data_IF_764666498925
#
_entry.id   IF_764666498925
#
_cell.length_a   1.000
_cell.length_b   1.000
_cell.length_c   1.000
_cell.angle_alpha   90.00
_cell.angle_beta   90.00
_cell.angle_gamma   90.00
#
_symmetry.space_group_name_H-M   'P 1'
#
loop_
_entity.id
_entity.type
_entity.pdbx_description
1 polymer ?
#
# COMPACT_ATOMS: atom_id res chain seq x y z
N UNK A 1 -14.66 -0.97 -5.01
CA UNK A 1 -14.21 -1.50 -3.75
C UNK A 1 -14.60 -0.26 -3.03
N UNK A 2 -14.30 -0.10 -1.38
CA UNK A 2 -14.53 0.74 -0.59
C UNK A 2 -13.19 0.52 0.15
N UNK A 3 -12.54 1.88 0.76
CA UNK A 3 -11.97 2.38 1.77
C UNK A 3 -12.75 2.12 3.23
N UNK A 4 -13.02 1.40 3.86
CA UNK A 4 -13.64 0.97 5.19
C UNK A 4 -12.98 1.28 6.30
N UNK A 5 -11.76 0.98 6.85
CA UNK A 5 -10.63 2.25 7.36
C UNK A 5 -9.17 2.51 7.09
N UNK A 6 -9.06 3.71 7.91
CA UNK A 6 -7.83 4.63 7.56
C UNK A 6 -7.64 5.06 8.67
N UNK A 7 -6.23 4.58 8.72
CA UNK A 7 -5.34 5.50 9.83
C UNK A 7 -3.99 6.49 9.02
N UNK A 8 -3.88 7.59 9.31
CA UNK A 8 -2.89 8.42 8.76
C UNK A 8 -2.35 8.77 10.54
N UNK A 9 -0.70 8.42 10.25
CA UNK A 9 -0.12 9.58 10.74
C UNK A 9 -0.62 11.08 11.53
N UNK A 10 0.16 11.66 12.49
CA UNK A 10 -0.04 13.19 12.23
C UNK A 10 0.66 13.83 11.39
N UNK A 11 2.03 13.28 11.11
CA UNK A 11 2.67 13.95 10.02
C UNK A 11 2.18 14.02 8.20
N UNK A 12 1.43 12.74 8.52
CA UNK A 12 1.23 12.51 7.28
C UNK A 12 -0.22 13.43 6.58
N UNK A 13 -1.30 13.50 7.74
CA UNK A 13 -2.16 14.81 7.95
C UNK A 13 -1.73 15.40 7.66
N UNK A 14 -0.73 16.18 8.06
CA UNK A 14 -0.24 17.59 8.41
C UNK A 14 0.45 17.51 6.05
N UNK A 15 1.14 16.60 6.49
CA UNK A 15 1.41 16.72 4.64
C UNK A 15 0.24 16.37 3.89
N UNK A 16 -0.54 15.97 3.97
CA UNK A 16 -1.80 16.24 2.83
C UNK A 16 -2.78 17.23 3.04
N UNK A 17 -2.88 18.02 4.33
CA UNK A 17 -3.02 19.64 4.00
C UNK A 17 -2.23 20.60 3.43
N UNK A 18 -0.61 20.34 3.52
CA UNK A 18 0.22 21.38 3.24
C UNK A 18 0.85 21.05 1.54
N UNK A 19 0.54 20.18 1.37
CA UNK A 19 1.53 19.49 0.05
C UNK A 19 0.60 18.85 -1.24
N UNK A 20 0.49 20.07 -1.81
CA UNK A 20 -0.23 19.64 -3.78
C UNK A 20 0.45 17.97 -3.94
N UNK A 21 1.41 17.92 -3.96
CA UNK A 21 2.11 16.17 -4.76
C UNK A 21 1.62 15.24 -3.69
N UNK A 22 2.04 15.14 -2.44
CA UNK A 22 0.96 14.55 -1.34
C UNK A 22 -0.12 14.21 -1.58
N UNK A 23 -1.11 15.05 -1.67
CA UNK A 23 -2.53 15.18 -2.28
C UNK A 23 -2.98 14.22 -3.66
N UNK A 24 -1.88 14.31 -4.05
CA UNK A 24 -2.10 14.21 -6.14
C UNK A 24 -1.80 12.43 -5.75
N UNK A 25 -0.29 12.34 -4.89
CA UNK A 25 -0.22 10.46 -4.62
C UNK A 25 -1.10 9.53 -4.13
N UNK A 26 -1.71 10.57 -3.16
CA UNK A 26 -3.09 10.02 -2.15
C UNK A 26 -4.41 9.38 -3.34
N UNK A 27 -4.50 10.91 -4.01
CA UNK A 27 -5.77 10.70 -4.94
C UNK A 27 -5.40 9.92 -6.18
N UNK A 28 -4.52 9.29 -6.57
CA UNK A 28 -4.29 8.07 -7.71
C UNK A 28 -4.50 7.11 -6.74
N UNK A 29 -3.42 6.63 -5.57
CA UNK A 29 -4.21 5.80 -4.87
C UNK A 29 -5.24 5.17 -4.59
N UNK A 30 -6.31 6.57 -4.23
CA UNK A 30 -7.18 6.19 -4.02
C UNK A 30 -8.75 5.40 -5.20
N UNK A 31 -8.68 6.62 -5.93
CA UNK A 31 -8.49 6.04 -7.23
C UNK A 31 -9.03 5.09 -7.55
N UNK A 32 -7.70 4.47 -7.53
CA UNK A 32 -7.06 2.97 -7.87
C UNK A 32 -7.67 1.92 -7.12
N UNK A 33 -7.96 1.97 -5.50
CA UNK A 33 -8.74 1.58 -4.98
C UNK A 33 -10.39 1.59 -5.54
N UNK A 34 -11.00 2.40 -5.59
CA UNK A 34 -12.50 2.81 -5.50
C UNK A 34 -13.05 2.43 -6.66
N UNK A 35 -12.26 2.17 -7.69
CA UNK A 35 -12.32 1.90 -9.27
C UNK A 35 -12.24 0.05 -9.78
N UNK A 36 -11.76 -0.21 -8.58
CA UNK A 36 -11.00 -1.64 -8.52
C UNK A 36 -12.00 -2.27 -8.83
N UNK A 37 -13.20 -2.63 -9.85
CA UNK A 37 -14.71 -3.72 -10.13
C UNK A 37 -14.26 -4.63 -10.41
N UNK A 38 -15.17 -5.66 -10.30
CA UNK A 38 -15.10 -6.97 -11.51
C UNK A 38 -15.99 -6.75 -12.67
N UNK A 39 -15.12 -7.22 -13.97
CA UNK A 39 -16.00 -6.94 -15.36
C UNK A 39 -17.14 -6.90 -15.03
N UNK A 40 -17.42 -6.03 -15.70
CA UNK A 40 -19.23 -6.05 -16.71
C UNK A 40 -19.70 -5.46 -14.74
N UNK A 41 -19.58 -5.16 -13.96
CA UNK A 41 -20.09 -4.67 -12.53
C UNK A 41 -19.34 -3.54 -11.93
N UNK A 42 -20.58 -2.53 -11.04
CA UNK A 42 -19.88 -1.18 -10.48
C UNK A 42 -19.79 -1.53 -9.48
N UNK A 43 -18.93 -3.08 -8.51
CA UNK A 43 -18.22 -3.57 -7.61
C UNK A 43 -17.34 -4.62 -7.62
N UNK A 44 -16.83 -5.01 -7.27
CA UNK A 44 -15.55 -6.10 -7.03
C UNK A 44 -16.96 -7.22 -5.99
N UNK A 45 -16.59 -8.04 -6.79
CA UNK A 45 -17.38 -9.35 -6.35
C UNK A 45 -16.48 -9.74 -6.00
N UNK A 46 -16.52 -10.80 -4.43
CA UNK A 46 -15.70 -11.51 -3.87
C UNK A 46 -16.45 -13.27 -4.05
N UNK A 47 -15.66 -13.73 -4.12
CA UNK A 47 -16.37 -15.42 -4.40
C UNK A 47 -15.98 -15.90 -3.29
N UNK A 48 -17.23 -16.45 -2.63
CA UNK A 48 -17.29 -16.81 -0.67
C UNK A 48 -16.89 -18.32 -0.81
N UNK A 49 -17.03 -19.13 -1.81
CA UNK A 49 -16.60 -20.45 -2.01
C UNK A 49 -15.01 -20.78 -1.41
N UNK A 50 -14.83 -21.37 -0.57
CA UNK A 50 -13.16 -21.68 -0.47
C UNK A 50 -12.52 -22.23 -1.57
N UNK A 51 -13.48 -23.17 -2.19
CA UNK A 51 -12.95 -23.87 -3.44
C UNK A 51 -12.49 -23.19 -4.57
N UNK A 52 -13.28 -21.77 -4.56
CA UNK A 52 -13.13 -20.87 -6.05
C UNK A 52 -13.36 -19.30 -5.30
N UNK A 53 -12.05 -19.05 -4.37
CA UNK A 53 -12.20 -17.88 -4.01
C UNK A 53 -11.19 -17.45 -5.07
N UNK A 54 -11.83 -15.84 -4.95
CA UNK A 54 -10.54 -15.09 -6.03
C UNK A 54 -9.78 -14.97 -5.35
N UNK A 55 -8.65 -14.74 -4.50
CA UNK A 55 -7.67 -15.18 -3.81
C UNK A 55 -7.21 -13.56 -4.03
N UNK A 56 -5.53 -13.30 -3.69
CA UNK A 56 -5.42 -11.83 -3.55
C UNK A 56 -5.29 -10.80 -4.65
N UNK A 57 -4.98 -12.25 -5.80
CA UNK A 57 -3.87 -11.30 -7.24
C UNK A 57 -5.08 -10.69 -7.97
N UNK A 58 -6.48 -11.11 -7.96
CA UNK A 58 -7.44 -10.18 -9.18
C UNK A 58 -7.76 -8.83 -8.21
N UNK A 59 -7.60 -8.61 -6.85
CA UNK A 59 -7.73 -7.19 -6.00
C UNK A 59 -6.52 -6.96 -6.77
N UNK A 60 -5.36 -7.09 -6.16
CA UNK A 60 -4.27 -6.52 -6.00
C UNK A 60 -3.59 -5.77 -7.78
N UNK A 61 -3.62 -6.99 -8.38
CA UNK A 61 -2.83 -6.59 -10.08
C UNK A 61 -4.44 -5.51 -11.00
N UNK A 62 -5.19 -5.42 -10.72
CA UNK A 62 -6.00 -4.51 -11.05
C UNK A 62 -5.94 -3.19 -10.63
N UNK A 63 -5.74 -3.48 -9.24
CA UNK A 63 -5.21 -1.79 -8.65
C UNK A 63 -3.35 -1.19 -9.11
N UNK A 64 -2.60 -2.37 -9.20
CA UNK A 64 -1.06 -1.68 -9.89
C UNK A 64 -1.30 -1.47 -11.08
N UNK A 65 -1.85 -2.21 -11.90
CA UNK A 65 -2.40 -2.45 -13.63
C UNK A 65 -2.86 -0.65 -13.49
N UNK A 66 -3.61 -0.10 -12.82
CA UNK A 66 -3.98 1.31 -12.66
C UNK A 66 -3.03 2.22 -12.83
N UNK A 67 -2.97 1.97 -11.27
CA UNK A 67 -1.46 2.65 -11.20
C UNK A 67 -0.44 2.91 -11.97
N UNK A 68 0.19 1.79 -12.55
CA UNK A 68 0.90 1.57 -13.75
C UNK A 68 0.84 1.97 -15.12
N UNK A 69 -0.35 2.07 -15.65
CA UNK A 69 -1.21 2.54 -17.00
C UNK A 69 -1.63 4.15 -16.91
N UNK A 70 -2.15 4.05 -16.03
CA UNK A 70 -2.94 5.38 -16.14
C UNK A 70 -2.16 6.36 -15.51
N UNK A 71 -1.74 6.29 -14.13
CA UNK A 71 -1.06 7.07 -13.27
C UNK A 71 1.08 7.03 -13.49
N UNK A 72 1.18 6.18 -14.25
CA UNK A 72 3.00 5.93 -14.62
C UNK A 72 3.93 5.45 -13.38
N UNK A 73 3.09 4.84 -12.46
CA UNK A 73 3.70 4.42 -11.19
C UNK A 73 4.66 3.32 -11.97
N UNK A 74 5.96 3.13 -11.13
CA UNK A 74 6.61 1.73 -11.30
C UNK A 74 6.75 0.91 -10.28
N UNK A 75 6.85 -0.89 -10.91
CA UNK A 75 6.56 -2.02 -9.99
C UNK A 75 7.69 -1.93 -9.48
N UNK A 76 8.04 -2.54 -8.64
CA UNK A 76 9.52 -3.30 -7.75
C UNK A 76 10.49 -2.69 -7.81
N UNK A 77 10.42 -1.36 -6.87
CA UNK A 77 11.26 -0.63 -6.82
C UNK A 77 12.29 -0.70 -5.37
N UNK A 78 13.48 -1.55 -5.83
CA UNK A 78 14.41 -1.92 -4.40
C UNK A 78 14.83 -0.40 -3.66
N UNK A 79 14.78 -0.74 -2.37
CA UNK A 79 15.50 0.49 -1.67
C UNK A 79 17.12 0.33 -1.45
N UNK A 80 17.71 1.41 -2.21
CA UNK A 80 19.52 1.50 -1.72
C UNK A 80 19.91 0.55 -0.86
N UNK A 81 19.64 0.95 0.37
CA UNK A 81 20.60 0.07 1.58
C UNK A 81 20.16 -1.45 1.46
N UNK A 82 18.63 -1.98 0.88
CA UNK A 82 18.36 -3.45 1.10
C UNK A 82 19.31 -4.02 -0.04
N UNK A 83 19.99 -3.06 -0.83
CA UNK A 83 20.81 -3.68 -2.65
C UNK A 83 22.12 -4.87 -2.26
N UNK A 84 22.26 -4.96 -1.17
CA UNK A 84 24.16 -5.47 -0.59
C UNK A 84 23.57 -6.86 -0.10
N UNK A 85 21.82 -6.37 0.54
CA UNK A 85 21.46 -7.43 1.35
C UNK A 85 20.01 -8.20 0.20
N UNK A 86 19.95 -7.87 -1.02
CA UNK A 86 18.48 -7.19 -1.20
C UNK A 86 17.70 -8.41 -1.71
N UNK A 87 18.12 -10.04 -1.32
CA UNK A 87 17.22 -10.95 -2.21
C UNK A 87 16.71 -11.29 -0.89
N UNK A 88 16.86 -10.29 0.18
CA UNK A 88 16.46 -10.76 1.57
C UNK A 88 14.86 -9.83 1.98
N UNK A 89 14.87 -8.26 1.68
CA UNK A 89 13.94 -7.55 2.10
C UNK A 89 13.12 -7.32 0.64
N UNK A 90 12.86 -7.33 0.00
CA UNK A 90 12.34 -6.99 -1.24
C UNK A 90 11.90 -5.96 -1.62
N UNK A 91 11.56 -5.51 -2.80
CA UNK A 91 11.48 -4.40 -3.67
C UNK A 91 10.47 -3.54 -3.01
N UNK A 92 9.86 -2.48 -3.34
CA UNK A 92 8.61 -1.68 -2.72
C UNK A 92 7.34 -1.88 -4.06
N UNK A 93 6.45 -2.45 -3.70
CA UNK A 93 5.35 -2.71 -4.77
C UNK A 93 5.18 -2.15 -5.61
N UNK A 94 5.08 -0.55 -5.55
CA UNK A 94 5.12 0.34 -6.33
C UNK A 94 5.54 1.64 -5.74
N UNK A 95 5.62 2.35 -6.46
CA UNK A 95 6.68 3.17 -6.29
C UNK A 95 6.45 4.44 -7.51
N UNK A 96 6.39 5.75 -6.92
CA UNK A 96 6.15 7.52 -7.99
C UNK A 96 6.80 8.42 -7.16
N UNK A 97 7.60 9.32 -8.52
CA UNK A 97 8.21 10.20 -7.97
C UNK A 97 6.95 11.43 -8.98
N UNK A 98 6.74 12.41 -8.30
CA UNK A 98 6.15 13.59 -8.50
C UNK A 98 7.05 14.88 -8.54
N UNK A 99 6.31 15.83 -9.52
CA UNK A 99 7.08 17.23 -9.30
C UNK A 99 8.47 16.86 -9.85
N UNK A 100 9.28 18.10 -10.42
CA UNK A 100 10.24 18.63 -10.55
C UNK A 100 11.68 18.15 -9.24
N UNK A 101 12.82 18.03 -9.52
CA UNK A 101 13.99 17.62 -8.92
C UNK A 101 14.02 19.18 -7.72
N UNK A 102 14.04 18.75 -6.26
CA UNK A 102 14.07 17.29 -5.41
C UNK A 102 12.40 16.87 -5.80
N UNK A 103 12.30 15.74 -6.49
CA UNK A 103 11.33 15.00 -6.64
C UNK A 103 10.63 14.78 -5.15
N UNK A 104 9.33 14.36 -4.61
CA UNK A 104 8.64 13.84 -3.81
C UNK A 104 8.31 12.71 -4.57
N UNK A 105 8.45 11.79 -3.43
CA UNK A 105 9.04 10.00 -3.72
C UNK A 105 7.77 9.62 -2.90
N UNK A 106 7.35 8.75 -3.35
CA UNK A 106 6.07 7.79 -2.71
C UNK A 106 5.83 6.31 -3.29
N UNK A 107 6.26 5.78 -2.00
CA UNK A 107 6.17 3.89 -2.28
C UNK A 107 5.04 3.36 -1.13
N UNK A 108 4.17 2.37 -2.08
CA UNK A 108 2.71 1.92 -2.03
C UNK A 108 3.32 0.15 -1.59
N UNK A 109 2.85 -0.41 -0.24
CA UNK A 109 2.98 -1.72 -0.20
C UNK A 109 1.62 -2.36 -0.21
N UNK A 110 1.18 -3.57 -1.21
CA UNK A 110 -0.41 -3.86 -0.75
C UNK A 110 0.11 -5.26 0.42
N UNK A 111 -0.02 -5.62 1.64
CA UNK A 111 -0.05 -6.52 1.97
C UNK A 111 -1.02 -7.32 1.94
N UNK A 112 -0.90 -8.56 1.41
CA UNK A 112 -1.65 -10.26 1.37
C UNK A 112 -0.97 -10.93 2.20
N UNK A 113 -0.07 -11.68 2.86
CA UNK A 113 0.65 -12.33 3.28
C UNK A 113 -0.01 -11.98 5.14
N UNK A 114 0.62 -12.73 5.69
CA UNK A 114 0.60 -12.93 7.38
C UNK A 114 0.95 -12.20 8.04
N UNK A 115 0.84 -12.27 8.81
CA UNK A 115 0.97 -10.63 10.12
C UNK A 115 2.41 -10.40 10.26
N UNK A 116 3.48 -11.33 9.69
CA UNK A 116 4.88 -11.34 10.25
C UNK A 116 5.31 -10.29 9.02
N UNK A 117 4.36 -10.89 8.08
CA UNK A 117 4.59 -10.10 6.36
C UNK A 117 4.16 -8.54 6.72
N UNK A 118 3.30 -8.51 7.03
CA UNK A 118 2.79 -7.48 7.38
C UNK A 118 3.49 -6.21 8.12
N UNK A 119 4.06 -6.42 9.08
CA UNK A 119 4.92 -6.08 9.85
C UNK A 119 6.18 -5.88 9.29
N UNK A 120 6.75 -6.74 8.17
CA UNK A 120 7.91 -6.75 7.26
C UNK A 120 7.94 -5.46 5.89
N UNK A 121 6.75 -5.62 5.92
CA UNK A 121 6.33 -4.30 5.02
C UNK A 121 6.24 -3.05 5.53
N UNK A 122 5.50 -2.84 6.70
CA UNK A 122 5.33 -1.91 7.68
C UNK A 122 6.92 -1.36 7.82
N UNK A 123 8.12 -1.93 8.42
CA UNK A 123 9.16 -1.73 8.84
C UNK A 123 9.92 -1.48 7.22
N UNK A 124 9.96 -1.96 6.15
CA UNK A 124 10.51 -1.80 5.16
C UNK A 124 10.18 -0.13 4.03
N UNK A 125 8.61 0.02 4.74
CA UNK A 125 8.03 1.51 4.45
C UNK A 125 8.77 2.68 5.46
N UNK A 126 9.15 2.09 6.40
CA UNK A 126 9.84 3.31 8.02
C UNK A 126 11.12 3.33 7.27
N UNK A 127 11.74 2.14 6.61
CA UNK A 127 12.81 2.43 6.42
C UNK A 127 13.02 2.98 5.36
N UNK A 128 12.43 3.16 4.38
CA UNK A 128 12.31 3.81 3.04
C UNK A 128 11.81 5.55 3.94
N UNK A 129 11.12 6.17 4.23
CA UNK A 129 11.24 7.05 4.89
C UNK A 129 12.19 7.57 5.93
N UNK A 130 13.08 6.89 6.77
CA UNK A 130 14.23 7.10 8.08
C UNK A 130 15.42 7.57 6.78
N UNK A 131 15.03 6.88 5.54
CA UNK A 131 16.63 6.69 5.13
C UNK A 131 16.54 8.23 3.77
N UNK A 132 14.96 8.98 3.83
CA UNK A 132 14.63 9.91 2.53
C UNK A 132 15.02 9.20 1.20
N UNK A 133 14.75 8.04 0.85
CA UNK A 133 14.20 6.95 -0.17
C UNK A 133 12.61 7.12 -0.47
N UNK A 134 11.62 7.55 0.03
CA UNK A 134 10.10 8.10 0.85
C UNK A 134 10.22 9.07 1.37
N UNK A 135 9.29 10.27 0.57
CA UNK A 135 8.32 11.20 1.45
C UNK A 135 7.46 11.06 2.29
N UNK A 136 6.71 9.80 1.26
CA UNK A 136 5.60 8.98 2.07
C UNK A 136 5.16 7.60 1.77
N UNK A 137 4.47 7.53 2.34
CA UNK A 137 4.41 5.69 2.52
C UNK A 137 3.37 5.54 2.59
N UNK A 138 2.97 4.43 1.89
CA UNK A 138 1.28 4.03 2.03
C UNK A 138 1.54 1.79 2.33
N UNK A 139 0.45 1.71 3.56
CA UNK A 139 0.27 0.41 3.33
C UNK A 139 -1.15 0.07 3.07
N UNK A 140 -1.51 -0.77 2.32
CA UNK A 140 -2.85 -1.27 2.16
C UNK A 140 -2.65 -2.30 2.32
N UNK A 141 -3.94 -2.86 2.80
CA UNK A 141 -3.96 -4.21 3.49
C UNK A 141 -5.96 -4.37 3.20
N UNK A 142 -6.11 -6.06 3.54
CA UNK A 142 -7.45 -6.05 3.93
C UNK A 142 -7.78 -5.70 5.46
N UNK A 143 -9.60 -5.61 5.44
CA UNK A 143 -10.03 -5.33 6.47
C UNK A 143 -10.19 -6.77 7.13
N UNK A 144 -10.49 -7.17 8.28
CA UNK A 144 -10.68 -8.42 8.95
C UNK A 144 -11.69 -9.55 8.15
N UNK A 145 -12.87 -8.00 8.25
CA UNK A 145 -14.03 -9.09 7.45
C UNK A 145 -13.82 -9.72 5.79
N UNK A 146 -12.61 -8.31 5.15
CA UNK A 146 -12.10 -8.76 3.78
C UNK A 146 -11.22 -10.35 3.88
N UNK A 147 -10.52 -10.48 5.05
CA UNK A 147 -9.30 -11.39 5.05
C UNK A 147 -9.98 -13.10 4.64
N UNK A 148 -11.55 -13.08 5.19
CA UNK A 148 -11.90 -14.77 5.37
C UNK A 148 -11.78 -14.91 3.58
N UNK A 149 -11.93 -13.59 2.94
CA UNK A 149 -12.21 -14.56 1.73
C UNK A 149 -11.20 -14.74 0.64
N UNK A 150 -9.93 -13.98 1.49
CA UNK A 150 -9.01 -13.96 0.47
C UNK A 150 -8.41 -15.32 0.78
N UNK A 151 -6.80 -15.52 0.97
CA UNK A 151 -6.31 -16.67 0.95
C UNK A 151 -5.82 -16.61 2.71
N UNK A 152 -5.95 -18.40 2.69
CA UNK A 152 -5.57 -18.40 4.30
C UNK A 152 -4.73 -17.62 4.52
N UNK A 153 -4.72 -17.40 6.12
CA UNK A 153 -3.97 -16.17 6.88
C UNK A 153 -3.46 -15.59 6.40
N UNK A 154 -4.29 -14.37 5.88
CA UNK A 154 -4.32 -12.94 5.04
C UNK A 154 -3.99 -12.20 6.61
N UNK A 155 -3.27 -11.58 7.12
CA UNK A 155 -3.22 -10.37 7.92
C UNK A 155 -4.68 -9.63 7.42
N UNK A 156 -4.98 -8.23 8.03
CA UNK A 156 -5.81 -7.56 7.95
C UNK A 156 -5.04 -6.28 9.00
N UNK A 157 -6.34 -5.23 9.06
CA UNK A 157 -5.91 -4.02 9.59
C UNK A 157 -5.86 -4.10 10.80
N UNK A 158 -7.13 -4.70 11.33
CA UNK A 158 -7.59 -4.81 12.82
C UNK A 158 -5.89 -5.20 13.76
N UNK A 159 -4.97 -6.73 13.01
CA UNK A 159 -4.42 -7.11 13.38
C UNK A 159 -3.00 -5.82 13.71
N UNK A 160 -3.13 -5.46 12.37
CA UNK A 160 -1.60 -4.68 12.44
C UNK A 160 -2.11 -3.05 13.26
N UNK A 161 -3.57 -2.55 13.50
CA UNK A 161 -3.72 -1.48 14.57
C UNK A 161 -3.26 -0.98 15.87
N UNK A 162 -2.86 -2.15 16.67
CA UNK A 162 -2.52 -2.29 17.97
C UNK A 162 -0.97 -1.91 17.78
N UNK A 163 -0.20 -1.30 17.05
CA UNK A 163 1.08 -1.14 16.80
C UNK A 163 1.00 0.27 16.01
N UNK A 164 -0.06 0.91 15.48
CA UNK A 164 0.21 2.26 15.02
C UNK A 164 0.73 3.46 15.91
N UNK A 165 0.47 3.31 16.93
CA UNK A 165 1.28 4.08 18.00
C UNK A 165 2.60 3.98 18.04
N UNK A 166 3.46 2.95 17.93
CA UNK A 166 4.74 3.10 17.00
C UNK A 166 5.02 4.28 16.21
N UNK A 167 4.17 4.44 14.86
CA UNK A 167 4.20 5.14 13.93
C UNK A 167 4.33 6.52 14.01
N UNK A 168 3.46 7.02 15.00
CA UNK A 168 3.52 8.10 15.63
C UNK A 168 4.86 8.42 16.03
N UNK A 169 5.76 7.82 16.89
CA UNK A 169 6.92 8.01 17.57
C UNK A 169 7.92 8.26 16.37
N UNK A 170 7.54 8.16 15.29
CA UNK A 170 9.08 8.21 14.69
C UNK A 170 9.45 9.53 14.39
N UNK A 171 10.46 9.91 13.77
CA UNK A 171 11.27 11.71 14.22
C UNK A 171 10.30 11.62 12.34
N UNK A 172 10.58 10.82 11.37
CA UNK A 172 10.29 11.36 10.56
C UNK A 172 8.73 11.42 9.51
#
# INVERSE_FOLDING_TARGET
MIISKLYRSPKVTDLLSNNDLAQQAYSEIENSILSNHTEGMNYFAINSNAKNCNGVVPVKEKIYEKLEIEYHWFREKPLSYLRDEAKKGGPIDVYKRFGPSPFFKVGLEFETGNISSAHRSMNKLCLGLRTGELDMAVLMMPVNRMSFYLTDRVSNYEELEPYFPLLDSYPF
#
